data_IF_326889246410
#
_entry.id   IF_326889246410
#
_cell.length_a   1.000
_cell.length_b   1.000
_cell.length_c   1.000
_cell.angle_alpha   90.00
_cell.angle_beta   90.00
_cell.angle_gamma   90.00
#
_symmetry.space_group_name_H-M   'P 1'
#
loop_
_entity.id
_entity.type
_entity.pdbx_description
1 polymer ?
#
# COMPACT_ATOMS: atom_id res chain seq x y z
N UNK A 1 53.88 5.47 -5.55
CA UNK A 1 52.67 5.37 -5.12
C UNK A 1 52.13 4.94 -3.70
N UNK A 2 51.15 5.55 -3.41
CA UNK A 2 50.21 5.33 -2.25
C UNK A 2 49.82 4.09 -2.63
N UNK A 3 49.19 3.05 -1.59
CA UNK A 3 49.20 1.60 -1.54
C UNK A 3 47.40 2.14 -0.91
N UNK A 4 46.73 2.03 -1.67
CA UNK A 4 45.24 2.33 -0.76
C UNK A 4 44.43 0.72 -0.23
N UNK A 5 44.83 0.48 1.31
CA UNK A 5 44.33 -0.51 1.41
C UNK A 5 42.70 -0.24 1.76
N UNK A 6 41.96 -1.37 1.02
CA UNK A 6 40.51 -1.22 1.28
C UNK A 6 40.34 -2.84 1.86
N UNK A 7 39.47 -2.34 2.78
CA UNK A 7 38.96 -3.59 4.04
C UNK A 7 38.58 -4.40 3.33
N UNK A 8 38.01 -5.35 3.20
CA UNK A 8 37.61 -6.82 2.24
C UNK A 8 35.89 -6.42 2.67
N UNK A 9 35.46 -6.01 3.83
CA UNK A 9 34.25 -5.35 3.90
C UNK A 9 33.98 -4.27 3.09
N UNK A 10 34.85 -3.07 2.73
CA UNK A 10 34.43 -2.04 1.55
C UNK A 10 34.40 -2.24 0.09
N UNK A 11 35.55 -3.54 0.13
CA UNK A 11 35.77 -4.08 -1.54
C UNK A 11 34.77 -5.27 -1.89
N UNK A 12 33.71 -5.72 -0.58
CA UNK A 12 32.26 -6.53 -0.99
C UNK A 12 31.45 -5.28 -1.27
N UNK A 13 31.69 -4.21 -0.68
CA UNK A 13 30.59 -2.96 -1.06
C UNK A 13 30.43 -2.44 -2.28
N UNK A 14 32.15 -2.25 -2.57
CA UNK A 14 32.27 -1.57 -3.89
C UNK A 14 32.32 -2.53 -5.21
N UNK A 15 32.01 -3.61 -4.78
CA UNK A 15 31.84 -4.73 -5.63
C UNK A 15 29.94 -4.94 -6.21
N UNK A 16 29.66 -5.22 -4.87
CA UNK A 16 28.06 -5.02 -4.80
C UNK A 16 27.66 -3.58 -5.78
N UNK A 17 27.99 -2.67 -5.55
CA UNK A 17 27.87 -1.39 -5.86
C UNK A 17 28.03 -1.24 -7.25
N UNK A 18 29.03 -2.01 -7.95
CA UNK A 18 29.51 -2.00 -9.32
C UNK A 18 28.86 -3.19 -10.38
N UNK A 19 28.38 -4.37 -9.39
CA UNK A 19 27.58 -5.37 -10.00
C UNK A 19 26.23 -5.09 -9.75
N UNK A 20 25.83 -4.78 -9.09
CA UNK A 20 24.04 -3.98 -9.32
C UNK A 20 23.51 -3.79 -10.40
N UNK A 21 23.28 -4.88 -11.03
CA UNK A 21 22.01 -4.96 -12.16
C UNK A 21 21.15 -4.00 -11.13
N UNK A 22 20.54 -2.92 -12.27
CA UNK A 22 19.66 -2.16 -11.66
C UNK A 22 18.22 -3.18 -12.13
N UNK A 23 17.68 -2.79 -10.98
CA UNK A 23 15.68 -4.13 -11.06
C UNK A 23 15.05 -3.31 -10.70
N UNK A 24 14.62 -2.98 -11.85
CA UNK A 24 13.24 -1.70 -12.22
C UNK A 24 11.79 -2.52 -11.62
N UNK A 25 11.10 -1.57 -10.61
CA UNK A 25 10.07 -1.56 -10.12
C UNK A 25 9.05 -0.43 -9.79
N UNK A 26 7.74 -0.63 -9.36
CA UNK A 26 6.66 0.52 -9.56
C UNK A 26 6.13 0.61 -8.23
N UNK A 27 5.91 2.04 -8.26
CA UNK A 27 5.87 2.86 -6.72
C UNK A 27 4.25 3.22 -6.88
N UNK A 28 3.20 3.19 -6.43
CA UNK A 28 2.22 4.06 -6.46
C UNK A 28 1.69 4.90 -5.45
N UNK A 29 1.58 6.20 -5.41
CA UNK A 29 1.07 7.05 -4.23
C UNK A 29 0.42 7.93 -4.35
N UNK A 30 -0.39 8.38 -3.59
CA UNK A 30 -1.60 10.13 -3.83
C UNK A 30 -0.50 11.09 -3.65
N UNK A 31 0.57 10.83 -3.03
CA UNK A 31 1.74 12.30 -2.92
C UNK A 31 2.46 12.29 -3.84
N UNK A 32 3.01 13.09 -3.99
CA UNK A 32 4.16 13.83 -4.89
C UNK A 32 5.48 13.87 -3.69
N UNK A 33 6.75 12.96 -4.39
CA UNK A 33 7.71 13.22 -3.67
C UNK A 33 9.45 12.77 -4.57
N UNK A 34 10.35 13.75 -4.43
CA UNK A 34 11.95 13.10 -4.94
C UNK A 34 12.46 12.27 -4.35
N UNK A 35 12.13 11.76 -3.30
CA UNK A 35 12.69 11.08 -2.48
C UNK A 35 11.99 10.06 -1.64
N UNK A 36 12.08 8.72 -1.45
CA UNK A 36 11.26 7.95 -0.75
C UNK A 36 12.23 8.26 1.02
N UNK A 37 10.92 8.44 2.01
CA UNK A 37 11.49 8.79 3.38
C UNK A 37 10.74 8.06 4.43
N UNK A 38 10.83 7.27 5.09
CA UNK A 38 10.43 5.93 6.52
C UNK A 38 10.09 6.78 7.19
N UNK A 39 10.13 8.11 7.61
CA UNK A 39 9.57 9.37 8.79
C UNK A 39 8.41 9.49 8.29
N UNK A 40 7.86 9.38 6.76
CA UNK A 40 6.93 9.74 6.88
C UNK A 40 5.79 8.84 6.05
N UNK A 41 6.00 7.74 6.44
CA UNK A 41 5.04 6.11 6.20
C UNK A 41 4.08 6.28 6.88
N UNK A 42 3.02 6.40 6.08
CA UNK A 42 1.68 6.12 6.56
C UNK A 42 1.03 7.90 6.60
N UNK A 43 1.20 8.97 6.41
CA UNK A 43 1.22 9.97 5.99
C UNK A 43 -0.23 10.50 4.72
N UNK A 44 0.33 9.80 3.99
CA UNK A 44 -0.61 9.57 3.11
C UNK A 44 -1.87 8.46 3.23
N UNK A 45 -2.43 7.66 4.23
CA UNK A 45 -3.14 6.59 4.53
C UNK A 45 -3.23 5.92 4.05
N UNK A 46 -2.94 6.05 2.89
CA UNK A 46 -2.99 4.16 1.79
C UNK A 46 -2.04 3.18 2.66
N UNK A 47 -2.42 2.24 2.51
CA UNK A 47 -1.59 1.01 2.85
C UNK A 47 -1.20 0.26 3.97
N UNK A 48 -1.97 -0.56 4.77
CA UNK A 48 -2.17 -1.60 5.71
C UNK A 48 -0.79 -2.24 5.07
N UNK A 49 0.49 -2.03 6.17
CA UNK A 49 1.71 -2.84 6.30
C UNK A 49 1.46 -4.09 6.34
N UNK A 50 0.95 -4.96 5.64
CA UNK A 50 0.29 -6.29 5.90
C UNK A 50 1.18 -7.20 5.94
N UNK A 51 3.16 -6.79 5.01
CA UNK A 51 3.87 -7.74 4.57
C UNK A 51 5.02 -7.01 5.47
N UNK A 52 4.82 -6.11 6.30
CA UNK A 52 5.96 -5.80 7.18
C UNK A 52 6.33 -4.17 6.88
N UNK A 53 7.07 -3.60 7.65
CA UNK A 53 7.48 -2.04 7.30
C UNK A 53 9.18 -1.90 6.07
N UNK A 54 8.27 -1.22 5.59
CA UNK A 54 8.98 -1.03 4.24
C UNK A 54 8.46 -0.25 3.50
N UNK A 55 9.53 0.06 1.85
CA UNK A 55 8.51 1.10 1.24
C UNK A 55 8.33 -0.48 0.03
N UNK A 56 6.88 -0.58 -0.05
CA UNK A 56 6.58 -1.02 -1.05
C UNK A 56 6.18 -1.03 -2.56
N UNK A 57 6.55 -1.62 -3.50
CA UNK A 57 6.73 -1.79 -4.99
C UNK A 57 6.66 -2.92 -5.81
N UNK A 58 6.09 -3.09 -6.56
CA UNK A 58 6.11 -3.79 -7.28
C UNK A 58 6.56 -3.95 -9.16
N UNK A 59 6.69 -5.52 -9.23
CA UNK A 59 7.39 -5.78 -10.65
C UNK A 59 6.93 -5.09 -11.82
N UNK A 60 5.65 -4.84 -11.51
CA UNK A 60 3.98 -4.91 -12.51
C UNK A 60 3.60 -3.85 -12.31
N UNK A 61 3.73 -2.51 -13.29
CA UNK A 61 2.90 -1.22 -12.89
C UNK A 61 1.88 -1.11 -12.83
N UNK A 62 0.68 -1.91 -13.58
CA UNK A 62 -0.50 -2.18 -13.20
C UNK A 62 -0.99 -2.34 -11.68
N UNK A 63 -0.14 -2.99 -10.99
CA UNK A 63 -0.28 -3.20 -9.33
C UNK A 63 -0.47 -2.20 -8.71
N UNK A 64 1.50 -1.72 -9.44
CA UNK A 64 1.36 0.06 -8.86
C UNK A 64 0.45 1.10 -8.97
N UNK A 65 0.19 0.71 -10.11
CA UNK A 65 -1.51 1.44 -10.78
C UNK A 65 -2.47 1.62 -9.75
N UNK A 66 -3.12 0.68 -9.49
CA UNK A 66 -3.71 -0.02 -8.24
C UNK A 66 -3.93 0.71 -7.44
N UNK A 67 -2.61 0.90 -6.52
CA UNK A 67 -2.25 1.20 -5.32
C UNK A 67 -2.49 3.01 -5.42
N UNK A 68 -1.81 3.31 -6.53
CA UNK A 68 -1.93 4.91 -6.68
C UNK A 68 -3.29 5.44 -6.82
N UNK A 69 -4.23 4.29 -7.48
CA UNK A 69 -5.71 4.60 -7.23
C UNK A 69 -6.38 4.71 -6.31
N UNK A 70 -5.97 3.37 -5.66
CA UNK A 70 -6.61 3.51 -4.54
C UNK A 70 -6.14 4.84 -2.96
N UNK A 71 -4.89 4.89 -3.45
CA UNK A 71 -4.46 5.99 -2.97
C UNK A 71 -4.97 7.09 -3.04
N UNK A 72 -5.42 7.85 -4.19
CA UNK A 72 -6.22 8.95 -4.79
C UNK A 72 -7.89 8.87 -4.25
N UNK A 73 -8.03 7.46 -4.42
CA UNK A 73 -9.41 7.71 -3.96
C UNK A 73 -9.42 7.93 -2.03
N UNK A 74 -8.72 6.97 -1.15
CA UNK A 74 -8.50 7.40 0.19
C UNK A 74 -8.07 8.70 0.05
N UNK A 75 -7.70 9.48 -0.55
CA UNK A 75 -7.04 11.32 -0.45
C UNK A 75 -8.45 11.91 -0.74
N UNK A 76 -8.88 11.37 -1.89
CA UNK A 76 -10.28 12.09 -2.33
C UNK A 76 -11.72 12.01 -1.40
N UNK A 77 -11.42 10.72 -0.26
CA UNK A 77 -12.31 10.67 0.62
C UNK A 77 -11.81 11.74 2.39
N UNK A 78 -10.82 11.34 2.32
CA UNK A 78 -10.74 12.82 3.51
C UNK A 78 -9.94 13.82 3.42
N UNK A 79 -9.76 14.75 2.18
CA UNK A 79 -10.04 15.51 1.78
C UNK A 79 -10.89 16.11 1.18
N UNK A 80 -11.55 18.19 1.47
CA UNK A 80 -12.47 18.65 0.63
C UNK A 80 -12.07 18.33 -0.79
N UNK A 81 -11.68 17.10 -1.77
CA UNK A 81 -11.93 17.04 -2.98
C UNK A 81 -13.61 17.65 -3.62
N UNK A 82 -14.01 18.56 -4.19
CA UNK A 82 -15.35 18.72 -4.62
C UNK A 82 -15.51 17.81 -6.03
N UNK A 83 -15.74 16.75 -6.21
CA UNK A 83 -16.05 15.66 -7.37
C UNK A 83 -15.93 16.76 -8.77
N UNK A 84 -15.56 16.48 -9.81
CA UNK A 84 -15.54 17.19 -10.77
C UNK A 84 -16.02 16.05 -12.17
N UNK A 85 -17.14 17.18 -12.78
CA UNK A 85 -17.55 16.36 -14.31
C UNK A 85 -16.66 16.48 -15.07
N UNK A 86 -16.41 15.44 -15.80
CA UNK A 86 -15.41 15.30 -17.09
C UNK A 86 -16.51 14.48 -18.36
N UNK A 87 -16.63 15.23 -19.68
CA UNK A 87 -17.20 15.04 -20.31
C UNK A 87 -15.71 14.46 -21.84
N UNK A 88 -15.18 13.32 -22.04
CA UNK A 88 -14.73 13.37 -22.65
C UNK A 88 -13.25 13.71 -22.23
N UNK A 89 -13.54 13.41 -21.09
CA UNK A 89 -11.71 13.45 -20.21
C UNK A 89 -11.41 15.15 -19.55
N UNK A 90 -12.54 16.00 -20.78
CA UNK A 90 -13.00 17.67 -20.02
C UNK A 90 -13.61 17.91 -19.28
N UNK A 91 -12.98 18.42 -17.85
CA UNK A 91 -14.29 19.58 -17.41
C UNK A 91 -15.00 20.21 -17.69
N UNK A 92 -16.51 19.95 -17.49
CA UNK A 92 -17.47 20.87 -17.72
C UNK A 92 -18.09 21.44 -16.76
N UNK A 93 -18.82 22.37 -16.75
CA UNK A 93 -19.56 22.97 -15.60
C UNK A 93 -20.72 22.84 -16.36
N UNK A 94 -22.12 24.17 -15.33
CA UNK A 94 -23.27 24.16 -15.93
C UNK A 94 -23.22 24.74 -16.89
N UNK A 95 -22.98 25.64 -17.66
CA UNK A 95 -23.32 25.97 -19.27
C UNK A 95 -23.14 24.82 -20.09
N UNK A 96 -22.26 23.94 -20.30
CA UNK A 96 -21.99 22.83 -20.76
C UNK A 96 -22.57 21.50 -20.48
N UNK A 97 -23.39 21.38 -19.29
CA UNK A 97 -24.16 19.95 -19.03
C UNK A 97 -25.61 20.81 -19.77
N UNK A 98 -25.89 21.95 -19.49
CA UNK A 98 -27.09 22.58 -20.50
C UNK A 98 -26.79 22.31 -21.96
N UNK A 99 -25.48 22.48 -22.18
CA UNK A 99 -25.40 22.66 -23.93
C UNK A 99 -25.72 20.82 -24.06
N UNK A 100 -25.02 20.03 -23.06
CA UNK A 100 -24.94 18.76 -23.99
C UNK A 100 -26.39 17.57 -23.55
N UNK A 101 -27.02 18.18 -22.52
CA UNK A 101 -28.04 17.60 -22.26
C UNK A 101 -29.31 18.30 -22.00
N UNK A 102 -29.07 19.45 -23.14
CA UNK A 102 -30.79 20.48 -23.35
C UNK A 102 -31.29 20.24 -22.12
N UNK A 103 -30.56 20.71 -20.83
CA UNK A 103 -31.45 21.02 -19.57
C UNK A 103 -31.23 22.77 -19.22
N UNK A 104 -32.38 22.93 -18.66
CA UNK A 104 -32.53 24.44 -18.10
C UNK A 104 -30.64 24.75 -17.23
N UNK A 105 -30.17 25.78 -17.21
CA UNK A 105 -29.74 26.07 -16.13
C UNK A 105 -29.44 25.97 -14.83
N UNK A 106 -30.52 26.05 -14.45
CA UNK A 106 -31.40 25.76 -12.75
C UNK A 106 -31.02 24.41 -12.32
N UNK A 107 -31.62 23.29 -13.32
CA UNK A 107 -30.86 21.53 -13.59
C UNK A 107 -30.05 21.48 -13.39
N UNK A 108 -29.20 22.22 -14.15
CA UNK A 108 -27.70 21.71 -14.23
C UNK A 108 -26.60 22.31 -12.77
N UNK A 109 -27.27 23.32 -12.79
CA UNK A 109 -27.17 23.54 -11.05
C UNK A 109 -26.99 22.95 -10.07
N UNK A 110 -28.34 22.52 -9.80
CA UNK A 110 -28.91 21.59 -9.27
C UNK A 110 -27.69 20.38 -9.24
N UNK A 111 -27.89 19.43 -10.15
CA UNK A 111 -27.45 18.65 -10.40
C UNK A 111 -25.52 18.87 -9.71
N UNK A 112 -24.72 19.88 -10.37
CA UNK A 112 -23.64 20.30 -9.90
C UNK A 112 -23.69 20.11 -8.40
N UNK A 113 -24.17 20.96 -8.10
CA UNK A 113 -24.85 20.85 -6.31
C UNK A 113 -24.47 19.36 -5.30
N UNK A 114 -25.63 18.61 -5.87
CA UNK A 114 -25.50 17.30 -5.58
C UNK A 114 -24.57 16.41 -5.60
N UNK A 115 -23.75 16.21 -6.69
CA UNK A 115 -22.27 16.59 -7.20
C UNK A 115 -20.93 16.63 -6.37
N UNK A 116 -21.58 17.78 -5.94
CA UNK A 116 -20.29 18.31 -4.71
C UNK A 116 -20.41 17.72 -3.57
N UNK A 117 -21.76 17.11 -3.28
CA UNK A 117 -22.00 17.10 -1.91
C UNK A 117 -21.75 15.44 -1.80
N UNK A 118 -21.50 15.19 -2.49
CA UNK A 118 -21.38 13.38 -2.49
C UNK A 118 -20.10 13.18 -2.33
N UNK A 119 -20.06 11.86 -1.84
CA UNK A 119 -18.59 11.20 -0.95
C UNK A 119 -18.58 10.56 -1.95
N UNK A 120 -17.15 9.95 -2.56
CA UNK A 120 -16.57 9.14 -3.55
C UNK A 120 -17.78 7.77 -3.49
N UNK A 121 -18.30 7.38 -4.78
CA UNK A 121 -18.90 6.47 -5.00
C UNK A 121 -18.84 6.29 -6.89
N UNK A 122 -18.41 4.57 -7.16
CA UNK A 122 -18.55 4.78 -8.21
C UNK A 122 -19.54 5.65 -9.02
N UNK A 123 -19.06 5.90 -10.39
CA UNK A 123 -20.44 7.17 -10.97
C UNK A 123 -21.64 6.30 -11.08
N UNK A 124 -21.94 5.15 -11.26
CA UNK A 124 -23.05 4.90 -11.19
C UNK A 124 -23.88 4.36 -10.02
N UNK A 125 -23.47 4.45 -8.73
CA UNK A 125 -23.37 4.48 -7.50
C UNK A 125 -24.12 5.81 -7.34
N UNK A 126 -23.14 6.85 -7.71
CA UNK A 126 -23.25 8.44 -7.37
C UNK A 126 -24.72 8.79 -8.39
N UNK A 127 -24.99 8.62 -9.22
CA UNK A 127 -25.73 9.11 -10.07
C UNK A 127 -27.33 7.86 -9.35
N UNK A 128 -27.62 6.69 -9.01
CA UNK A 128 -28.46 6.77 -8.48
C UNK A 128 -28.86 6.82 -7.13
N UNK A 129 -27.66 7.52 -6.42
CA UNK A 129 -27.93 7.83 -4.73
C UNK A 129 -28.18 9.99 -4.65
N UNK A 130 -27.89 9.91 -6.26
CA UNK A 130 -28.78 11.71 -6.31
C UNK A 130 -30.23 11.33 -7.11
N UNK A 131 -30.48 10.29 -7.73
CA UNK A 131 -31.69 10.15 -7.82
C UNK A 131 -32.55 9.72 -6.63
N UNK A 132 -32.06 8.98 -5.95
CA UNK A 132 -32.65 8.69 -4.71
C UNK A 132 -33.17 9.94 -4.09
N UNK A 133 -32.31 10.63 -4.18
CA UNK A 133 -32.39 11.86 -3.34
C UNK A 133 -33.29 12.50 -3.98
N UNK A 134 -33.31 12.66 -5.20
CA UNK A 134 -34.10 13.79 -5.91
C UNK A 134 -35.40 13.07 -5.68
N UNK A 135 -36.41 12.10 -5.47
CA UNK A 135 -37.18 11.09 -5.65
C UNK A 135 -37.76 11.46 -3.94
N UNK A 136 -37.04 11.50 -3.44
CA UNK A 136 -37.17 11.35 -1.36
C UNK A 136 -37.70 13.11 -1.28
N UNK A 137 -36.70 14.15 -1.69
CA UNK A 137 -37.28 15.58 -2.08
C UNK A 137 -38.66 15.77 -2.95
N UNK A 138 -38.78 14.87 -3.98
CA UNK A 138 -40.35 15.05 -4.66
C UNK A 138 -41.14 14.55 -4.01
N UNK A 139 -40.61 13.45 -3.31
CA UNK A 139 -42.20 12.69 -2.16
C UNK A 139 -42.21 13.48 -1.25
N UNK A 140 -41.13 14.40 -0.31
CA UNK A 140 -41.75 15.43 0.27
C UNK A 140 -42.56 16.69 0.26
N UNK A 141 -42.20 17.16 -0.88
CA UNK A 141 -42.69 18.68 -1.08
C UNK A 141 -43.59 18.09 -1.46
N UNK A 142 -44.56 17.18 -2.10
CA UNK A 142 -45.84 16.51 -2.49
C UNK A 142 -46.72 16.05 -0.98
N UNK A 143 -45.95 16.15 0.05
CA UNK A 143 -46.77 15.69 1.09
C UNK A 143 -46.60 17.04 2.17
N UNK A 144 -45.84 18.23 2.18
CA UNK A 144 -45.89 19.24 2.85
C UNK A 144 -46.94 20.31 2.54
N UNK A 145 -47.48 20.29 1.52
CA UNK A 145 -47.65 21.58 0.28
C UNK A 145 -49.04 21.63 0.55
N UNK A 146 -49.40 22.27 1.09
CA UNK A 146 -51.28 22.91 1.32
C UNK A 146 -51.56 24.27 0.40
N UNK A 147 -50.54 25.22 0.93
CA UNK A 147 -50.59 26.79 0.74
C UNK A 147 -50.08 27.16 -1.24
N UNK A 148 -49.15 26.89 -1.89
CA UNK A 148 -48.91 27.51 -2.82
C UNK A 148 -48.88 26.21 -4.15
N UNK A 149 -49.77 25.96 -4.58
CA UNK A 149 -49.86 24.79 -5.58
C UNK A 149 -48.85 25.04 -7.09
N UNK A 150 -48.60 26.66 -7.32
CA UNK A 150 -47.91 27.13 -8.20
C UNK A 150 -46.66 26.78 -8.33
N UNK A 151 -45.95 27.38 -6.93
CA UNK A 151 -44.46 27.32 -6.50
C UNK A 151 -43.99 25.95 -6.29
N UNK A 152 -44.84 24.62 -5.60
CA UNK A 152 -44.68 23.68 -5.63
C UNK A 152 -44.53 22.91 -7.33
N UNK A 153 -45.55 23.13 -8.18
CA UNK A 153 -45.43 22.83 -9.24
C UNK A 153 -44.34 23.47 -10.09
N UNK A 154 -43.74 24.20 -9.99
CA UNK A 154 -42.40 24.40 -10.39
C UNK A 154 -41.12 24.30 -9.60
N UNK A 155 -41.04 23.62 -8.20
CA UNK A 155 -40.10 23.02 -8.05
C UNK A 155 -39.92 21.41 -8.06
N UNK A 156 -41.37 20.28 -8.35
CA UNK A 156 -41.52 19.31 -9.05
C UNK A 156 -41.05 18.83 -10.35
N UNK A 157 -41.18 20.29 -11.24
CA UNK A 157 -40.89 20.21 -12.89
C UNK A 157 -39.27 20.17 -12.82
N UNK A 158 -38.90 21.12 -11.79
CA UNK A 158 -37.75 21.10 -12.03
C UNK A 158 -36.34 19.39 -11.38
N UNK A 159 -37.39 19.34 -10.34
CA UNK A 159 -36.31 17.97 -9.73
C UNK A 159 -37.05 16.95 -10.95
N UNK A 160 -38.41 16.67 -11.45
CA UNK A 160 -38.62 15.69 -12.54
C UNK A 160 -37.34 15.92 -13.80
N UNK A 161 -37.11 17.22 -13.89
CA UNK A 161 -36.05 17.49 -15.34
C UNK A 161 -34.79 17.01 -14.25
N UNK A 162 -34.44 17.15 -13.59
CA UNK A 162 -32.95 16.68 -12.94
C UNK A 162 -32.78 15.24 -12.91
N UNK A 163 -33.80 14.89 -12.82
CA UNK A 163 -34.08 13.31 -12.79
C UNK A 163 -33.68 12.43 -14.02
N UNK A 164 -34.38 12.91 -15.08
CA UNK A 164 -34.12 12.55 -16.60
C UNK A 164 -32.99 13.01 -17.01
N UNK A 165 -32.25 13.96 -16.52
CA UNK A 165 -30.94 14.48 -17.28
C UNK A 165 -29.62 13.70 -16.41
N UNK A 166 -29.80 13.27 -15.42
CA UNK A 166 -29.60 12.38 -14.35
C UNK A 166 -29.14 10.86 -14.75
N UNK A 167 -30.50 10.63 -15.62
CA UNK A 167 -30.46 9.14 -16.11
C UNK A 167 -29.72 8.82 -17.29
N UNK A 168 -29.91 10.21 -18.33
CA UNK A 168 -28.86 10.35 -19.16
C UNK A 168 -27.54 10.50 -19.25
N UNK A 169 -27.24 11.14 -18.17
CA UNK A 169 -26.11 11.13 -18.00
C UNK A 169 -24.89 9.75 -17.32
N UNK A 170 -26.29 9.51 -16.36
CA UNK A 170 -25.96 7.94 -16.29
C UNK A 170 -25.39 6.83 -16.80
N UNK A 171 -25.98 6.96 -18.36
CA UNK A 171 -25.79 6.35 -19.90
C UNK A 171 -24.78 6.67 -20.54
N UNK A 172 -24.49 7.62 -20.08
CA UNK A 172 -23.44 8.22 -21.18
C UNK A 172 -21.76 7.80 -21.03
N UNK A 173 -21.25 6.78 -22.13
CA UNK A 173 -20.11 6.57 -21.61
C UNK A 173 -19.02 7.46 -22.06
N UNK A 174 -18.69 8.55 -22.43
CA UNK A 174 -18.44 9.78 -22.42
C UNK A 174 -18.13 10.69 -20.84
N UNK A 175 -19.19 10.53 -19.91
CA UNK A 175 -19.14 11.26 -19.03
C UNK A 175 -18.35 10.58 -17.74
N UNK A 176 -17.36 10.99 -16.93
CA UNK A 176 -16.99 10.42 -15.76
C UNK A 176 -16.78 11.59 -14.90
N UNK A 177 -16.67 11.06 -12.97
CA UNK A 177 -16.40 12.03 -12.19
C UNK A 177 -15.27 11.77 -12.23
N UNK A 178 -14.35 13.03 -11.66
CA UNK A 178 -13.21 13.19 -11.74
C UNK A 178 -12.95 13.93 -10.48
N UNK A 179 -11.65 12.45 -9.65
CA UNK A 179 -11.54 13.75 -8.28
C UNK A 179 -10.50 14.77 -7.95
N UNK A 180 -10.00 15.77 -7.79
CA UNK A 180 -8.90 16.47 -7.45
C UNK A 180 -7.70 15.88 -6.91
N UNK A 181 -7.63 14.44 -7.14
CA UNK A 181 -6.73 13.46 -6.17
C UNK A 181 -5.50 13.39 -7.16
N UNK A 182 -4.41 13.98 -7.44
CA UNK A 182 -3.23 13.50 -7.98
C UNK A 182 -2.92 12.82 -7.64
N UNK A 183 -2.60 11.05 -7.98
CA UNK A 183 -1.62 10.15 -7.79
C UNK A 183 -0.42 10.19 -8.72
N UNK A 184 0.79 9.02 -8.30
CA UNK A 184 1.80 9.18 -8.80
C UNK A 184 2.49 7.73 -9.33
N UNK A 185 2.96 7.15 -10.21
CA UNK A 185 3.42 6.50 -10.35
C UNK A 185 4.73 6.59 -10.46
N UNK A 186 5.73 5.56 -9.49
CA UNK A 186 7.37 5.96 -9.67
C UNK A 186 7.72 4.95 -10.25
N UNK A 187 8.79 5.00 -10.94
CA UNK A 187 9.81 4.04 -11.53
C UNK A 187 10.73 3.63 -10.67
N UNK A 188 10.99 2.53 -9.85
CA UNK A 188 11.79 2.97 -9.05
C UNK A 188 13.45 1.82 -9.68
N UNK A 189 14.40 2.10 -9.45
CA UNK A 189 15.53 1.52 -9.29
C UNK A 189 15.73 0.43 -7.62
N UNK A 190 15.76 -0.82 -7.53
CA UNK A 190 15.90 -1.18 -5.91
C UNK A 190 16.71 -2.50 -5.99
N UNK A 191 17.24 -2.99 -4.69
CA UNK A 191 18.44 -3.83 -4.80
C UNK A 191 17.52 -4.80 -5.58
N UNK A 192 18.83 -5.76 -6.44
CA UNK A 192 18.34 -7.23 -7.56
C UNK A 192 18.42 -8.28 -6.00
N UNK A 193 17.38 -8.82 -7.06
CA UNK A 193 17.09 -10.58 -6.41
C UNK A 193 18.08 -11.41 -6.23
N UNK A 194 19.15 -11.15 -5.40
CA UNK A 194 20.04 -12.59 -5.57
C UNK A 194 20.18 -14.15 -4.58
N UNK A 195 19.05 -14.05 -4.06
CA UNK A 195 18.09 -15.33 -3.40
C UNK A 195 18.59 -15.45 -2.39
N UNK A 196 19.48 -14.77 -1.67
CA UNK A 196 19.56 -14.19 -0.23
C UNK A 196 19.10 -13.22 0.08
N UNK A 197 18.83 -12.36 -0.29
CA UNK A 197 18.62 -10.59 0.49
C UNK A 197 17.07 -10.28 0.72
N UNK A 198 16.61 -11.46 0.11
CA UNK A 198 15.06 -11.12 0.46
C UNK A 198 14.29 -12.35 0.77
N UNK A 199 13.86 -12.60 1.73
CA UNK A 199 12.92 -13.42 2.46
C UNK A 199 11.95 -12.95 1.80
N UNK A 200 11.36 -14.64 1.08
CA UNK A 200 9.78 -14.81 0.46
C UNK A 200 8.94 -15.34 1.79
N UNK A 201 7.84 -14.32 1.38
CA UNK A 201 7.13 -14.22 2.43
C UNK A 201 6.11 -15.79 2.89
N UNK A 202 5.59 -16.44 1.80
CA UNK A 202 5.38 -17.66 1.34
C UNK A 202 6.04 -18.82 1.34
N UNK A 203 7.22 -18.99 1.14
CA UNK A 203 7.77 -19.81 0.84
C UNK A 203 9.16 -19.73 2.30
N UNK A 204 9.32 -21.78 2.33
CA UNK A 204 10.42 -21.78 3.61
C UNK A 204 11.76 -20.79 2.92
N UNK A 205 12.27 -20.22 4.60
CA UNK A 205 13.50 -19.76 4.37
C UNK A 205 14.45 -20.13 4.68
N UNK A 206 15.41 -20.33 3.41
CA UNK A 206 16.74 -21.37 3.23
C UNK A 206 17.27 -21.50 4.52
N UNK A 207 18.29 -22.52 4.68
CA UNK A 207 19.35 -22.44 5.58
C UNK A 207 19.99 -21.34 6.08
N UNK A 208 20.93 -20.71 4.82
CA UNK A 208 21.42 -19.62 4.82
C UNK A 208 20.83 -18.25 5.50
N UNK A 209 19.48 -18.13 4.89
CA UNK A 209 19.07 -17.22 5.69
C UNK A 209 18.73 -17.22 6.92
N UNK A 210 18.23 -18.50 7.29
CA UNK A 210 17.70 -18.78 8.62
C UNK A 210 18.91 -18.68 9.49
N UNK A 211 19.98 -19.38 9.46
CA UNK A 211 21.36 -19.15 9.61
C UNK A 211 22.25 -17.59 9.74
N UNK A 212 21.61 -17.12 9.19
CA UNK A 212 21.87 -15.35 9.28
C UNK A 212 21.19 -14.62 10.28
N UNK A 213 19.99 -15.06 10.48
CA UNK A 213 19.12 -14.79 11.48
C UNK A 213 19.40 -15.06 12.21
N UNK A 214 19.67 -15.84 12.77
CA UNK A 214 19.56 -16.91 14.14
C UNK A 214 21.32 -16.05 14.59
N UNK A 215 22.54 -16.24 14.06
CA UNK A 215 23.81 -15.55 14.23
C UNK A 215 23.83 -14.36 14.45
N UNK A 216 22.34 -13.40 13.97
CA UNK A 216 22.15 -11.78 14.21
C UNK A 216 21.47 -11.73 15.72
N UNK A 217 21.57 -12.60 16.43
CA UNK A 217 21.15 -12.78 17.85
C UNK A 217 22.52 -12.34 18.70
N UNK A 218 23.25 -13.37 18.12
CA UNK A 218 24.75 -13.42 19.15
C UNK A 218 25.22 -12.08 18.77
N UNK A 219 25.40 -10.97 17.55
CA UNK A 219 26.04 -9.57 17.62
C UNK A 219 24.68 -8.99 17.98
N UNK A 220 23.43 -9.00 18.80
CA UNK A 220 22.80 -7.88 19.30
C UNK A 220 23.38 -7.49 20.54
N UNK A 221 24.06 -6.19 20.52
CA UNK A 221 24.01 -5.66 21.38
C UNK A 221 23.02 -5.21 22.90
N UNK A 222 23.47 -5.41 24.28
CA UNK A 222 22.60 -4.71 25.00
C UNK A 222 21.31 -4.15 25.01
N UNK A 223 21.53 -3.69 23.95
CA UNK A 223 19.84 -2.20 23.58
C UNK A 223 18.98 -3.34 23.08
N UNK A 224 19.38 -4.34 22.41
CA UNK A 224 18.27 -5.15 21.67
C UNK A 224 17.87 -6.04 22.84
N UNK A 225 18.61 -6.75 23.62
CA UNK A 225 18.15 -7.72 24.79
C UNK A 225 17.27 -6.85 25.68
N UNK A 226 17.68 -5.92 25.99
CA UNK A 226 16.57 -4.79 27.02
C UNK A 226 15.46 -4.55 26.61
N UNK A 227 15.30 -4.46 24.86
CA UNK A 227 13.85 -3.95 24.02
C UNK A 227 13.07 -5.33 24.08
N UNK A 228 13.85 -6.21 23.89
CA UNK A 228 13.31 -7.70 24.35
C UNK A 228 12.16 -8.01 25.44
N UNK A 229 13.14 -7.82 26.62
CA UNK A 229 13.15 -7.86 27.67
C UNK A 229 11.55 -6.95 28.47
N UNK A 230 11.60 -5.72 27.83
CA UNK A 230 10.62 -4.85 28.12
C UNK A 230 9.12 -4.76 27.85
N UNK A 231 9.32 -5.63 26.32
CA UNK A 231 8.27 -6.16 26.12
C UNK A 231 7.52 -6.91 26.69
N UNK A 232 7.66 -7.45 27.93
CA UNK A 232 7.32 -8.74 28.55
C UNK A 232 6.40 -9.72 27.92
N UNK A 233 6.86 -10.28 26.89
CA UNK A 233 6.69 -11.05 26.27
C UNK A 233 7.35 -12.51 26.85
N UNK A 234 6.59 -12.93 27.18
CA UNK A 234 6.86 -14.49 27.97
C UNK A 234 8.01 -15.48 27.26
N UNK A 235 9.44 -14.34 27.21
CA UNK A 235 10.17 -14.67 26.87
C UNK A 235 11.25 -16.09 27.62
N UNK A 236 10.18 -17.30 27.58
CA UNK A 236 10.77 -18.82 28.40
C UNK A 236 11.48 -18.94 26.66
N UNK A 237 11.94 -18.56 26.02
CA UNK A 237 12.83 -19.03 24.60
C UNK A 237 13.83 -19.81 25.46
N UNK A 238 14.22 -21.44 25.11
CA UNK A 238 15.11 -21.72 25.61
C UNK A 238 16.72 -21.60 24.42
N UNK A 239 15.75 -20.71 23.12
CA UNK A 239 16.84 -19.65 22.76
C UNK A 239 17.83 -18.58 23.41
N UNK A 240 16.89 -17.97 23.97
CA UNK A 240 17.60 -16.74 24.76
C UNK A 240 19.15 -17.44 25.74
N UNK A 241 18.80 -18.88 26.55
CA UNK A 241 19.94 -19.49 26.86
C UNK A 241 20.75 -19.94 25.84
N UNK A 242 20.71 -19.87 24.87
CA UNK A 242 21.81 -20.20 23.76
C UNK A 242 22.33 -19.05 23.19
N UNK A 243 21.78 -18.13 23.16
CA UNK A 243 21.98 -17.08 22.79
C UNK A 243 23.80 -16.64 23.24
N UNK A 244 23.55 -16.27 25.24
CA UNK A 244 24.60 -16.17 26.06
C UNK A 244 25.62 -17.29 26.28
N UNK A 245 25.92 -18.66 25.73
CA UNK A 245 26.35 -19.63 25.54
C UNK A 245 27.81 -19.48 24.47
N UNK A 246 28.81 -19.54 24.99
CA UNK A 246 30.21 -19.60 24.58
C UNK A 246 30.14 -20.32 23.39
N UNK A 247 29.41 -21.21 23.01
CA UNK A 247 29.37 -22.15 21.54
C UNK A 247 28.19 -22.02 20.41
N UNK A 248 27.85 -20.42 20.92
CA UNK A 248 26.58 -20.43 20.63
C UNK A 248 26.12 -20.76 19.12
N UNK A 249 27.52 -20.33 18.33
CA UNK A 249 27.45 -20.35 16.65
C UNK A 249 27.35 -21.77 16.47
N UNK A 250 28.40 -22.44 17.49
CA UNK A 250 27.96 -24.23 16.67
C UNK A 250 26.72 -24.72 17.12
N UNK A 251 25.96 -24.07 18.31
CA UNK A 251 24.10 -24.20 18.50
C UNK A 251 23.75 -23.85 17.60
N UNK A 252 23.93 -22.90 16.64
CA UNK A 252 23.44 -22.19 15.40
C UNK A 252 23.19 -23.68 14.53
N UNK A 253 24.70 -23.55 14.08
CA UNK A 253 25.09 -24.89 13.14
C UNK A 253 24.52 -25.71 13.11
N UNK A 254 24.24 -26.36 14.50
CA UNK A 254 22.91 -28.09 14.86
C UNK A 254 21.97 -27.67 14.48
N UNK A 255 21.32 -26.81 14.60
CA UNK A 255 19.78 -25.98 14.40
C UNK A 255 19.63 -25.75 13.10
N UNK A 256 20.79 -26.07 12.09
CA UNK A 256 20.35 -25.17 10.89
C UNK A 256 20.77 -26.54 10.00
N UNK A 257 21.41 -27.31 10.59
CA UNK A 257 21.73 -28.73 10.02
C UNK A 257 20.89 -29.70 9.93
N UNK A 258 19.93 -29.59 11.40
CA UNK A 258 19.28 -30.40 11.72
C UNK A 258 17.49 -29.84 11.03
N UNK A 259 17.58 -28.56 10.71
CA UNK A 259 16.25 -27.98 10.41
C UNK A 259 15.17 -27.90 11.79
N UNK A 260 15.75 -28.39 12.56
CA UNK A 260 14.97 -27.84 14.31
C UNK A 260 15.06 -26.27 14.62
N UNK A 261 13.93 -25.67 14.39
CA UNK A 261 14.23 -24.37 15.02
C UNK A 261 13.13 -24.33 16.05
N UNK A 262 12.66 -25.21 16.54
CA UNK A 262 11.80 -25.28 17.43
C UNK A 262 12.41 -24.45 19.01
N UNK A 263 13.24 -24.71 19.04
CA UNK A 263 13.96 -23.73 20.31
C UNK A 263 13.76 -22.34 19.98
N UNK A 264 14.18 -21.77 18.83
CA UNK A 264 13.97 -20.49 18.32
C UNK A 264 12.63 -19.64 18.25
N UNK A 265 11.62 -20.87 17.78
CA UNK A 265 9.95 -20.41 17.83
C UNK A 265 9.61 -20.77 19.24
N UNK A 266 9.35 -20.15 19.79
CA UNK A 266 9.24 -20.24 21.47
C UNK A 266 7.57 -20.64 21.73
N UNK A 267 7.64 -21.69 22.30
CA UNK A 267 5.67 -22.56 22.84
C UNK A 267 5.17 -21.13 23.54
N UNK A 268 4.32 -21.00 22.29
CA UNK A 268 3.01 -20.17 22.33
C UNK A 268 2.72 -19.45 21.55
N UNK A 269 3.67 -19.71 20.39
CA UNK A 269 3.60 -19.46 18.92
C UNK A 269 2.38 -20.43 18.69
N UNK A 270 0.53 -20.35 18.61
CA UNK A 270 -0.23 -21.14 18.28
C UNK A 270 -0.83 -20.86 17.26
N UNK A 271 0.67 -21.49 16.49
CA UNK A 271 0.40 -22.16 14.74
C UNK A 271 0.60 -23.48 14.91
N UNK A 272 -0.20 -24.59 14.53
CA UNK A 272 0.03 -26.06 14.17
C UNK A 272 1.41 -26.27 13.55
N UNK A 273 2.15 -24.88 12.81
CA UNK A 273 3.22 -25.26 11.78
C UNK A 273 4.08 -24.83 12.49
N UNK A 274 5.33 -25.49 13.45
CA UNK A 274 6.69 -24.95 13.34
C UNK A 274 7.13 -24.97 12.50
N UNK A 275 6.65 -24.27 11.12
CA UNK A 275 7.70 -24.05 9.88
C UNK A 275 8.31 -22.72 10.21
N UNK A 276 9.61 -22.78 8.88
CA UNK A 276 10.39 -21.58 9.00
C UNK A 276 10.07 -21.27 7.27
N UNK A 277 8.98 -20.61 7.65
CA UNK A 277 8.45 -19.77 6.64
C UNK A 277 8.13 -18.42 6.69
N UNK A 278 8.50 -17.88 5.64
CA UNK A 278 8.92 -15.96 5.86
C UNK A 278 7.89 -15.63 6.47
N UNK A 279 7.26 -15.72 6.63
CA UNK A 279 5.63 -14.76 7.50
C UNK A 279 5.78 -14.95 8.52
N UNK A 280 6.12 -16.13 8.97
CA UNK A 280 6.20 -16.94 10.92
C UNK A 280 7.12 -16.55 10.88
N UNK A 281 8.63 -16.45 10.52
CA UNK A 281 9.47 -15.69 10.99
C UNK A 281 9.73 -14.46 11.23
N UNK A 282 9.27 -14.18 10.08
CA UNK A 282 9.11 -12.58 10.36
C UNK A 282 8.03 -12.17 11.44
N UNK A 283 6.81 -12.58 11.54
CA UNK A 283 5.80 -12.38 12.57
C UNK A 283 6.47 -12.83 14.12
N UNK A 284 7.26 -13.89 14.40
CA UNK A 284 7.85 -14.28 15.32
C UNK A 284 8.75 -13.02 15.60
N UNK A 285 9.51 -12.19 14.36
CA UNK A 285 10.40 -11.63 15.11
C UNK A 285 9.73 -9.91 15.21
N UNK A 286 8.82 -9.99 14.69
CA UNK A 286 7.74 -8.60 15.04
C UNK A 286 7.13 -8.77 16.62
N UNK A 287 7.05 -9.98 16.83
CA UNK A 287 6.08 -10.21 18.67
C UNK A 287 7.32 -9.93 19.24
N UNK A 288 8.25 -10.34 19.10
CA UNK A 288 9.95 -10.63 20.08
C UNK A 288 10.32 -9.24 20.11
N UNK A 289 10.33 -8.56 19.21
CA UNK A 289 11.21 -6.88 18.97
C UNK A 289 9.79 -5.92 19.38
N UNK A 290 8.51 -6.37 19.57
CA UNK A 290 7.45 -5.72 19.88
C UNK A 290 6.89 -4.51 18.47
N UNK A 291 7.36 -4.63 17.07
CA UNK A 291 7.10 -3.60 16.37
C UNK A 291 7.38 -4.43 15.08
N UNK A 292 6.73 -4.07 13.94
CA UNK A 292 7.41 -4.41 12.24
C UNK A 292 8.68 -3.73 11.94
N UNK A 293 9.02 -2.40 12.50
CA UNK A 293 10.27 -1.30 11.98
C UNK A 293 10.97 -2.40 12.87
N UNK A 294 10.86 -2.61 13.96
CA UNK A 294 12.05 -3.24 14.87
C UNK A 294 12.35 -4.69 14.13
N UNK A 295 11.30 -5.49 13.44
CA UNK A 295 11.95 -6.88 13.30
C UNK A 295 12.20 -6.27 11.96
N UNK A 296 11.97 -5.86 10.85
CA UNK A 296 12.52 -4.95 9.59
C UNK A 296 13.44 -4.91 9.36
N UNK A 297 13.99 -3.98 10.79
CA UNK A 297 15.72 -3.63 11.09
C UNK A 297 16.33 -3.97 11.30
N UNK A 298 15.89 -5.34 12.28
CA UNK A 298 16.97 -6.13 12.77
C UNK A 298 17.55 -7.26 11.27
N UNK A 299 16.21 -7.28 10.34
CA UNK A 299 16.59 -7.96 9.21
C UNK A 299 17.09 -7.41 8.56
N UNK A 300 17.60 -6.09 8.60
CA UNK A 300 17.97 -5.43 7.82
C UNK A 300 19.60 -5.48 8.28
N UNK A 301 19.70 -5.74 9.18
CA UNK A 301 21.23 -5.66 10.08
C UNK A 301 21.79 -7.62 9.89
N UNK A 302 21.08 -7.93 8.98
CA UNK A 302 21.52 -9.67 9.56
C UNK A 302 21.68 -9.69 7.56
N UNK A 303 21.61 -8.51 7.06
CA UNK A 303 22.08 -8.72 5.82
C UNK A 303 20.66 -8.75 4.49
N UNK A 304 19.60 -8.84 5.35
CA UNK A 304 18.92 -8.59 3.90
C UNK A 304 18.17 -7.26 3.78
N UNK A 305 17.64 -7.06 2.30
CA UNK A 305 17.69 -5.80 1.77
C UNK A 305 15.72 -5.65 1.77
N UNK A 306 14.93 -6.69 2.26
CA UNK A 306 13.59 -6.82 1.91
C UNK A 306 12.86 -8.64 2.56
N UNK A 307 11.63 -8.06 1.84
CA UNK A 307 11.08 -9.39 1.68
C UNK A 307 10.03 -9.29 0.54
N UNK A 308 10.32 -10.18 -0.36
CA UNK A 308 9.68 -10.17 -1.48
C UNK A 308 7.94 -11.49 -1.30
N UNK A 309 6.77 -11.19 -2.05
CA UNK A 309 6.07 -12.02 -2.31
C UNK A 309 4.90 -11.84 -3.66
N UNK A 310 4.47 -13.06 -4.15
CA UNK A 310 3.65 -12.77 -5.29
C UNK A 310 2.29 -11.91 -5.33
N UNK A 311 2.49 -11.42 -6.41
CA UNK A 311 1.76 -10.49 -6.30
C UNK A 311 0.16 -11.10 -6.61
N UNK A 312 -1.03 -10.33 -5.89
CA UNK A 312 -2.57 -11.03 -6.24
C UNK A 312 -2.97 -11.59 -5.01
N UNK A 313 -1.62 -12.00 -4.35
CA UNK A 313 -2.44 -13.26 -2.94
C UNK A 313 -3.58 -13.15 -2.26
N UNK A 314 -3.35 -11.85 -2.15
CA UNK A 314 -4.80 -11.23 -0.45
C UNK A 314 -5.81 -10.67 -1.25
N UNK A 315 -5.59 -10.03 -2.64
CA UNK A 315 -6.76 -9.12 -3.54
C UNK A 315 -7.48 -9.83 -4.08
N UNK A 316 -6.82 -11.03 -5.23
CA UNK A 316 -6.25 -11.27 -6.49
C UNK A 316 -5.50 -10.11 -6.99
N UNK A 317 -5.66 -10.35 -8.46
CA UNK A 317 -4.59 -10.16 -9.49
C UNK A 317 -5.41 -8.70 -10.09
N UNK A 318 -5.55 -7.72 -10.88
CA UNK A 318 -5.73 -7.14 -11.73
C UNK A 318 -6.14 -7.05 -12.59
N UNK A 319 -6.98 -7.06 -13.59
CA UNK A 319 -6.85 -7.65 -15.04
C UNK A 319 -5.87 -6.68 -15.75
N UNK A 320 -5.39 -7.45 -16.74
CA UNK A 320 -3.91 -7.35 -17.25
C UNK A 320 -2.72 -7.20 -16.73
N UNK A 321 -2.58 -8.08 -15.32
CA UNK A 321 -1.60 -8.00 -14.46
C UNK A 321 -0.65 -9.53 -14.97
N UNK A 322 0.48 -8.91 -14.90
CA UNK A 322 1.52 -10.08 -15.33
C UNK A 322 0.94 -11.37 -14.48
N UNK A 323 1.23 -12.63 -15.34
CA UNK A 323 0.79 -13.77 -14.68
C UNK A 323 1.72 -14.15 -13.38
N UNK A 324 3.22 -13.72 -13.01
CA UNK A 324 4.01 -14.13 -12.25
C UNK A 324 5.22 -13.01 -11.98
N UNK A 325 4.78 -11.83 -11.21
CA UNK A 325 5.25 -11.12 -10.82
C UNK A 325 4.92 -10.72 -9.21
N UNK A 326 6.65 -9.97 -8.47
CA UNK A 326 6.40 -9.74 -7.39
C UNK A 326 6.07 -8.42 -6.86
N UNK A 327 5.87 -8.66 -6.21
CA UNK A 327 5.93 -7.29 -5.26
C UNK A 327 7.32 -7.23 -3.75
N UNK A 328 7.56 -6.65 -3.68
CA UNK A 328 8.97 -6.19 -2.50
C UNK A 328 8.63 -5.20 -1.53
N UNK A 329 8.95 -5.59 0.12
CA UNK A 329 9.10 -4.45 0.78
C UNK A 329 10.19 -4.10 0.91
N UNK A 330 10.67 -2.99 0.55
CA UNK A 330 12.08 -2.68 0.96
C UNK A 330 12.83 -2.15 2.61
N UNK A 331 13.41 -2.34 2.90
CA UNK A 331 13.70 -2.31 4.48
C UNK A 331 14.06 -1.09 4.48
N UNK A 332 15.22 -0.18 3.44
CA UNK A 332 16.31 1.09 3.78
C UNK A 332 15.52 1.73 2.76
N UNK A 333 14.75 2.77 2.58
CA UNK A 333 14.45 3.95 1.29
C UNK A 333 15.69 4.33 1.05
N UNK A 334 16.63 4.22 1.25
CA UNK A 334 18.09 4.78 0.80
C UNK A 334 17.96 4.70 -0.60
N UNK A 335 17.93 3.17 -0.30
CA UNK A 335 17.77 1.88 -1.54
C UNK A 335 17.20 1.46 -2.89
N UNK A 336 16.01 2.25 -2.17
CA UNK A 336 15.23 2.76 -4.00
C UNK A 336 14.90 4.27 -3.90
N UNK A 337 15.73 4.36 -5.43
CA UNK A 337 15.83 5.27 -6.07
C UNK A 337 15.18 5.38 -7.43
N UNK A 338 14.73 6.88 -7.60
CA UNK A 338 13.49 7.13 -7.96
C UNK A 338 13.85 7.30 -9.89
N UNK A 339 13.65 6.57 -10.68
CA UNK A 339 14.48 6.75 -11.61
C UNK A 339 13.24 7.78 -12.62
N UNK A 340 11.84 7.41 -12.19
CA UNK A 340 11.09 8.31 -13.23
C UNK A 340 9.56 8.70 -12.37
N UNK A 341 9.02 9.64 -12.42
CA UNK A 341 7.74 9.81 -12.17
C UNK A 341 7.06 10.02 -13.00
N UNK A 342 5.91 9.69 -12.70
CA UNK A 342 4.33 10.09 -14.10
C UNK A 342 3.45 10.09 -13.33
N UNK A 343 2.83 11.49 -13.64
CA UNK A 343 1.42 11.62 -13.29
C UNK A 343 0.36 10.32 -13.85
N UNK A 344 -0.49 9.54 -12.89
CA UNK A 344 -1.73 9.24 -13.01
C UNK A 344 -3.29 9.49 -13.28
N UNK A 345 -2.98 10.95 -13.71
CA UNK A 345 -4.25 11.56 -14.00
C UNK A 345 -4.59 11.03 -15.91
#
# INVERSE_FOLDING_TARGET
>A
MKKIRISEKKLRELIREAIEDEKVAYHGSGASFDKFNHKKFLSSGAGSQSFGWGTYVAEDPVIAKGYADSAAEEKAKTEESTPRILYNGKEIWQDEICEIYKCSTQVARLICQQISYAKYVPIRDLFNEIEYKISEKVYEIKQESTENLDEVGAILRLYYEADRVIETMANDPNIQIGHNSESYIYEVDIPEDNGFNYIDWYERTPREQMKAILLGFGSLKHKWIEMIQKNNYPFRCTFYGYICHPQFEKIVDIMVDSEDYSSFFASGFHTDEKTNIGQHVYRYLQRLFGSDKAASLYLMQCGFDGIKFESGTRWGKPDGAMESSKNYVIFDANKVKIIKKNNNN
#
